data_IF_682267855307
#
_entry.id   IF_682267855307
#
_cell.length_a   1.000
_cell.length_b   1.000
_cell.length_c   1.000
_cell.angle_alpha   90.00
_cell.angle_beta   90.00
_cell.angle_gamma   90.00
#
_symmetry.space_group_name_H-M   'P 1'
#
loop_
_entity.id
_entity.type
_entity.pdbx_description
1 polymer ?
#
# COMPACT_ATOMS: atom_id res chain seq x y z
N UNK A 1 22.75 5.46 -4.11
CA UNK A 1 21.70 7.41 -4.67
C UNK A 1 22.94 8.04 -5.07
N UNK A 2 22.57 8.56 -6.68
CA UNK A 2 23.06 9.41 -7.12
C UNK A 2 23.18 11.02 -6.70
N UNK A 3 23.93 11.34 -6.05
CA UNK A 3 23.21 12.96 -5.51
C UNK A 3 23.08 13.94 -6.41
N UNK A 4 22.21 14.41 -6.61
CA UNK A 4 21.73 15.93 -7.62
C UNK A 4 22.25 16.81 -7.73
N UNK A 5 22.84 17.49 -9.04
CA UNK A 5 23.22 18.71 -9.11
C UNK A 5 22.77 19.51 -8.04
N UNK A 6 23.36 20.50 -7.96
CA UNK A 6 23.10 21.88 -7.31
C UNK A 6 21.67 22.43 -7.97
N UNK A 7 22.26 22.64 -9.11
CA UNK A 7 21.30 23.41 -9.77
C UNK A 7 19.82 22.70 -10.13
N UNK A 8 19.33 21.30 -9.98
CA UNK A 8 18.25 20.68 -10.16
C UNK A 8 17.73 21.07 -8.90
N UNK A 9 18.62 20.84 -7.72
CA UNK A 9 17.70 20.88 -6.78
C UNK A 9 17.30 22.04 -6.07
N UNK A 10 18.03 23.15 -7.13
CA UNK A 10 17.43 24.74 -6.90
C UNK A 10 16.31 24.52 -7.76
N UNK A 11 16.18 23.99 -8.73
CA UNK A 11 14.84 24.22 -10.00
C UNK A 11 13.55 23.53 -9.48
N UNK A 12 14.18 22.80 -8.42
CA UNK A 12 13.18 21.66 -8.00
C UNK A 12 12.77 22.26 -6.43
N UNK A 13 13.20 23.44 -5.92
CA UNK A 13 13.05 24.45 -4.95
C UNK A 13 11.84 25.42 -5.83
N UNK A 14 12.12 25.73 -7.00
CA UNK A 14 11.11 27.04 -7.13
C UNK A 14 10.29 26.34 -7.74
N UNK A 15 10.66 24.92 -8.60
CA UNK A 15 9.42 24.54 -8.81
C UNK A 15 8.02 24.21 -7.72
N UNK A 16 8.38 23.41 -6.45
CA UNK A 16 7.67 23.34 -5.31
C UNK A 16 6.96 24.75 -4.73
N UNK A 17 7.70 25.70 -5.18
CA UNK A 17 7.29 26.94 -4.63
C UNK A 17 5.82 27.35 -5.29
N UNK A 18 6.06 27.34 -6.75
CA UNK A 18 5.23 27.36 -8.01
C UNK A 18 3.82 26.28 -7.53
N UNK A 19 4.33 25.35 -7.15
CA UNK A 19 2.87 24.46 -6.93
C UNK A 19 2.29 24.26 -5.85
N UNK A 20 2.71 24.92 -4.20
CA UNK A 20 2.17 25.39 -3.83
C UNK A 20 0.90 26.69 -3.52
N UNK A 21 1.60 27.64 -4.53
CA UNK A 21 0.98 28.97 -5.13
C UNK A 21 -0.30 28.36 -6.01
N UNK A 22 0.03 28.13 -6.73
CA UNK A 22 -1.21 27.31 -7.46
C UNK A 22 -2.15 26.19 -6.72
N UNK A 23 -2.01 25.35 -5.72
CA UNK A 23 -2.59 25.09 -4.54
C UNK A 23 -3.19 25.43 -3.92
N UNK A 24 -2.72 27.46 -3.27
CA UNK A 24 -3.37 27.86 -2.58
C UNK A 24 -4.39 28.44 -3.69
N UNK A 25 -4.25 29.12 -4.62
CA UNK A 25 -5.31 29.98 -5.76
C UNK A 25 -5.71 28.59 -6.13
N UNK A 26 -6.18 27.53 -6.58
CA UNK A 26 -7.07 26.54 -6.63
C UNK A 26 -8.14 26.53 -5.42
N UNK A 27 -7.36 25.72 -4.76
CA UNK A 27 -7.98 26.15 -3.21
C UNK A 27 -9.12 27.19 -2.33
N UNK A 28 -9.09 28.68 -2.77
CA UNK A 28 -9.27 29.81 -2.29
C UNK A 28 -10.09 30.22 -3.68
N UNK A 29 -10.29 29.17 -4.90
CA UNK A 29 -11.16 29.31 -5.90
C UNK A 29 -12.60 28.53 -5.57
N UNK A 30 -12.37 27.28 -4.48
CA UNK A 30 -13.45 26.50 -4.37
C UNK A 30 -14.41 27.30 -3.09
N UNK A 31 -15.72 26.64 -2.89
CA UNK A 31 -16.55 27.12 -1.84
C UNK A 31 -15.95 26.26 -0.48
N UNK A 32 -16.06 27.41 0.93
CA UNK A 32 -15.61 27.00 1.78
C UNK A 32 -15.73 25.67 2.35
N UNK A 33 -16.97 24.75 2.12
CA UNK A 33 -17.05 23.47 2.52
C UNK A 33 -16.50 23.05 1.69
N UNK A 34 -15.88 22.57 0.04
CA UNK A 34 -15.85 21.73 -0.39
C UNK A 34 -13.92 22.15 -0.28
N UNK A 35 -13.58 23.02 0.07
CA UNK A 35 -12.11 23.36 0.62
C UNK A 35 -11.54 22.86 1.95
N UNK A 36 -12.70 22.73 3.08
CA UNK A 36 -12.54 21.93 4.09
C UNK A 36 -12.31 20.44 4.08
N UNK A 37 -13.55 19.59 3.21
CA UNK A 37 -13.80 18.47 2.40
C UNK A 37 -12.29 18.24 2.11
N UNK A 38 -12.03 18.89 1.19
CA UNK A 38 -10.79 17.99 0.27
C UNK A 38 -9.35 18.24 1.57
N UNK A 39 -9.56 19.45 2.30
CA UNK A 39 -7.74 19.23 3.46
C UNK A 39 -8.72 17.85 4.31
N UNK A 40 -9.34 17.61 4.75
CA UNK A 40 -9.88 16.58 5.55
C UNK A 40 -9.16 15.31 4.53
N UNK A 41 -9.47 15.28 3.72
CA UNK A 41 -9.58 14.37 2.87
C UNK A 41 -7.63 13.99 2.40
N UNK A 42 -7.27 14.93 2.41
CA UNK A 42 -5.99 15.02 2.46
C UNK A 42 -4.99 14.27 3.23
N UNK A 43 -5.64 14.78 4.38
CA UNK A 43 -4.74 14.78 6.06
C UNK A 43 -5.44 12.72 6.16
N UNK A 44 -6.34 12.45 6.04
CA UNK A 44 -6.66 10.83 5.88
C UNK A 44 -5.81 10.10 5.07
N UNK A 45 -5.61 10.61 3.35
CA UNK A 45 -4.74 9.93 2.49
C UNK A 45 -3.28 9.84 3.38
N UNK A 46 -3.06 11.07 3.71
CA UNK A 46 -1.49 11.27 4.44
C UNK A 46 -1.08 10.21 5.36
N UNK A 47 -2.56 10.30 6.54
CA UNK A 47 -1.85 8.84 7.57
C UNK A 47 -2.50 7.72 7.44
N UNK A 48 -2.49 7.34 5.73
CA UNK A 48 -2.62 6.05 5.44
C UNK A 48 -1.70 5.09 6.14
N UNK A 49 -1.10 4.47 6.39
CA UNK A 49 -0.34 3.10 6.68
C UNK A 49 0.16 2.57 5.60
N UNK A 50 1.56 2.23 4.90
CA UNK A 50 1.53 1.20 4.00
C UNK A 50 0.58 -0.23 3.73
N UNK A 51 0.80 -0.33 2.92
CA UNK A 51 -0.14 -1.82 2.33
C UNK A 51 0.65 -2.82 2.62
N UNK A 52 0.40 -3.65 3.62
CA UNK A 52 0.89 -4.99 3.62
C UNK A 52 1.84 -5.50 2.71
N UNK A 53 3.24 -5.85 2.91
CA UNK A 53 3.14 -7.09 1.97
C UNK A 53 2.14 -8.35 1.34
N UNK A 54 2.27 -8.82 -0.07
CA UNK A 54 1.27 -9.53 0.06
C UNK A 54 2.15 -11.04 0.59
N UNK A 55 1.35 -11.66 0.57
CA UNK A 55 1.08 -13.13 0.83
C UNK A 55 2.06 -13.94 0.12
N UNK A 56 3.45 -14.42 0.84
CA UNK A 56 4.56 -15.05 -0.06
C UNK A 56 3.79 -16.63 -0.72
N UNK A 57 2.81 -16.04 -1.63
CA UNK A 57 2.78 -17.55 -2.55
C UNK A 57 3.60 -17.32 -3.96
N UNK A 58 3.44 -18.61 -4.28
CA UNK A 58 4.02 -18.84 -5.34
C UNK A 58 3.14 -18.10 -6.68
N UNK A 59 3.98 -17.27 -7.75
CA UNK A 59 3.01 -16.69 -9.14
C UNK A 59 2.23 -17.51 -9.78
N UNK A 60 0.96 -16.63 -9.50
CA UNK A 60 -0.77 -17.81 -10.25
C UNK A 60 -1.51 -18.60 -9.10
N UNK A 61 -1.03 -19.06 -7.66
CA UNK A 61 -1.48 -19.02 -6.82
C UNK A 61 -2.71 -18.32 -6.30
N UNK A 62 -3.75 -18.20 -6.76
CA UNK A 62 -5.18 -17.38 -6.28
C UNK A 62 -4.96 -17.97 -5.08
N UNK A 63 -5.56 -17.11 -3.59
CA UNK A 63 -6.09 -17.89 -2.61
C UNK A 63 -7.40 -18.26 -2.89
N UNK A 64 -7.60 -19.63 -3.64
CA UNK A 64 -8.82 -19.86 -4.16
C UNK A 64 -9.50 -21.41 -3.12
N UNK A 65 -10.56 -20.72 -2.10
CA UNK A 65 -10.81 -21.91 -0.86
C UNK A 65 -10.88 -23.19 -1.80
N UNK A 66 -10.52 -24.60 -1.04
CA UNK A 66 -10.43 -26.03 -1.80
C UNK A 66 -11.97 -25.96 -2.38
N UNK A 67 -11.70 -26.78 -3.37
CA UNK A 67 -13.10 -26.87 -3.95
C UNK A 67 -13.64 -27.99 -3.26
N UNK A 68 -15.63 -28.10 -3.48
CA UNK A 68 -16.08 -28.65 -2.65
C UNK A 68 -15.63 -30.31 -2.98
N UNK A 69 -15.23 -30.79 -1.78
CA UNK A 69 -14.87 -32.48 -2.25
C UNK A 69 -13.64 -32.37 -2.08
N UNK A 70 -12.77 -31.03 -2.41
CA UNK A 70 -11.11 -31.76 -2.24
C UNK A 70 -10.65 -30.70 -0.60
N UNK A 71 -10.95 -30.87 0.31
CA UNK A 71 -10.68 -30.42 1.76
C UNK A 71 -9.39 -31.42 1.99
N UNK A 72 -8.74 -30.22 2.73
CA UNK A 72 -7.20 -30.55 3.16
C UNK A 72 -7.34 -31.76 3.76
N UNK A 73 -6.66 -33.13 3.66
CA UNK A 73 -7.01 -34.47 4.20
C UNK A 73 -6.33 -34.18 5.65
N UNK A 74 -7.01 -34.89 6.90
CA UNK A 74 -6.54 -34.75 8.12
C UNK A 74 -5.02 -35.47 8.08
N UNK A 75 -4.08 -34.88 8.45
CA UNK A 75 -2.34 -35.82 8.83
C UNK A 75 -2.69 -37.09 9.16
N UNK A 76 -2.46 -38.05 8.62
CA UNK A 76 -2.35 -39.53 9.27
C UNK A 76 -1.62 -38.96 10.86
N UNK A 77 -2.14 -39.79 11.56
CA UNK A 77 -1.35 -39.92 13.10
C UNK A 77 -0.53 -40.94 12.81
N UNK A 78 0.74 -40.96 13.27
CA UNK A 78 2.33 -41.66 12.93
C UNK A 78 1.38 -42.91 14.15
N UNK A 79 1.01 -43.58 13.64
CA UNK A 79 1.44 -44.80 14.34
C UNK A 79 2.19 -45.47 14.82
N UNK A 80 2.80 -45.42 16.15
CA UNK A 80 3.56 -46.20 16.76
C UNK A 80 4.55 -47.59 15.80
N UNK A 81 5.18 -47.85 14.82
CA UNK A 81 5.71 -48.77 14.22
C UNK A 81 5.77 -49.68 15.62
N UNK A 82 5.28 -50.63 15.66
CA UNK A 82 5.02 -52.00 16.43
C UNK A 82 6.67 -52.74 16.51
N UNK A 83 6.98 -52.89 17.70
CA UNK A 83 8.50 -53.41 18.20
C UNK A 83 8.51 -55.01 17.12
N UNK A 84 9.74 -55.21 16.59
CA UNK A 84 9.59 -56.82 16.12
C UNK A 84 9.45 -57.94 17.48
N UNK A 85 9.22 -58.99 16.99
CA UNK A 85 9.41 -60.29 17.27
C UNK A 85 10.48 -60.88 16.18
#
# INVERSE_FOLDING_TARGET
>A
MTKRSKYEQEQRKLQTVRVKEIEAAWLGSLPADRAKAFVAAVEVARNRPPTPPRENMAPGTRPNPPRPGHEPKVPKEERPRRPRD
#
